data_IF_920535431056
#
_entry.id   IF_920535431056
#
_cell.length_a   1.000
_cell.length_b   1.000
_cell.length_c   1.000
_cell.angle_alpha   90.00
_cell.angle_beta   90.00
_cell.angle_gamma   90.00
#
_symmetry.space_group_name_H-M   'P 1'
#
loop_
_entity.id
_entity.type
_entity.pdbx_description
1 polymer ?
#
# COMPACT_ATOMS: atom_id res chain seq x y z
N UNK A 1 -61.69 25.96 -5.62
CA UNK A 1 -60.46 26.40 -5.44
C UNK A 1 -59.50 25.11 -5.15
N UNK A 2 -59.10 24.62 -5.85
CA UNK A 2 -58.19 23.06 -5.65
C UNK A 2 -56.64 23.45 -5.73
N UNK A 3 -56.29 23.23 -4.49
CA UNK A 3 -54.77 23.95 -4.34
C UNK A 3 -54.06 22.15 -4.76
N UNK A 4 -53.47 21.68 -5.60
CA UNK A 4 -52.58 20.29 -6.13
C UNK A 4 -51.07 20.87 -5.19
N UNK A 5 -51.45 19.35 -4.15
CA UNK A 5 -50.00 19.79 -3.62
C UNK A 5 -48.86 18.67 -4.64
N UNK A 6 -48.00 19.62 -4.43
CA UNK A 6 -46.95 18.74 -5.67
C UNK A 6 -45.95 18.09 -4.70
N UNK A 7 -46.34 16.33 -4.91
CA UNK A 7 -45.24 15.99 -4.05
C UNK A 7 -43.48 15.78 -4.58
N UNK A 8 -42.66 16.42 -3.38
CA UNK A 8 -41.10 16.38 -3.82
C UNK A 8 -40.97 14.69 -3.54
N UNK A 9 -40.31 14.19 -4.81
CA UNK A 9 -39.51 12.81 -4.79
C UNK A 9 -38.15 13.40 -3.56
N UNK A 10 -37.99 12.82 -2.81
CA UNK A 10 -36.49 12.78 -2.56
C UNK A 10 -35.73 11.57 -3.03
N UNK A 11 -35.00 11.86 -3.77
CA UNK A 11 -33.93 11.07 -4.87
C UNK A 11 -32.66 10.95 -3.25
N UNK A 12 -33.01 10.05 -2.99
CA UNK A 12 -32.06 9.34 -1.82
C UNK A 12 -31.08 8.86 -2.71
N UNK A 13 -30.08 9.59 -2.97
CA UNK A 13 -28.66 9.44 -3.48
C UNK A 13 -28.05 8.90 -2.14
N UNK A 14 -27.58 7.04 -2.61
CA UNK A 14 -26.50 6.36 -2.02
C UNK A 14 -25.53 7.01 -2.01
N UNK A 15 -25.34 7.19 -0.79
CA UNK A 15 -23.43 7.65 -0.76
C UNK A 15 -22.77 6.21 -0.97
N UNK A 16 -22.19 6.55 -2.11
CA UNK A 16 -21.06 5.22 -2.48
C UNK A 16 -19.55 5.68 -0.98
N UNK A 17 -19.32 4.73 -0.43
CA UNK A 17 -18.03 4.99 -0.08
C UNK A 17 -16.85 5.19 -0.88
N UNK A 18 -15.98 5.85 0.01
CA UNK A 18 -15.07 7.01 -0.68
C UNK A 18 -13.70 5.49 -1.14
N UNK A 19 -12.64 5.78 -2.06
CA UNK A 19 -12.15 4.66 -2.57
C UNK A 19 -10.84 5.35 -2.68
N UNK A 20 -9.88 5.21 -2.09
CA UNK A 20 -8.30 5.01 -1.79
C UNK A 20 -7.60 4.86 -3.24
N UNK A 21 -6.32 5.09 -3.10
CA UNK A 21 -5.10 4.58 -4.47
C UNK A 21 -6.27 5.91 -5.04
N UNK A 22 -5.19 6.32 -6.42
CA UNK A 22 -5.59 8.07 -7.10
C UNK A 22 -7.13 7.32 -7.04
N UNK A 23 -8.56 7.82 -7.61
CA UNK A 23 -10.09 7.65 -7.62
C UNK A 23 -10.38 7.34 -8.81
N UNK A 24 -9.20 7.82 -9.70
CA UNK A 24 -9.58 7.28 -11.65
C UNK A 24 -9.63 6.00 -11.70
N UNK A 25 -10.75 5.01 -11.47
CA UNK A 25 -10.98 3.70 -12.39
C UNK A 25 -10.39 2.52 -11.01
N UNK A 26 -10.10 2.98 -9.97
CA UNK A 26 -9.65 2.70 -8.46
C UNK A 26 -11.22 1.58 -7.90
N UNK A 27 -11.50 0.46 -7.37
CA UNK A 27 -11.86 0.17 -7.52
C UNK A 27 -11.37 -0.86 -5.65
N UNK A 28 -12.36 -1.11 -4.73
CA UNK A 28 -12.22 -1.78 -3.69
C UNK A 28 -11.45 -3.34 -3.79
N UNK A 29 -10.67 -4.19 -3.04
CA UNK A 29 -10.22 -4.84 -3.92
C UNK A 29 -10.08 -6.18 -2.50
N UNK A 30 -11.45 -6.60 -1.97
CA UNK A 30 -11.60 -7.50 -1.30
C UNK A 30 -11.60 -8.76 -1.32
N UNK A 31 -10.60 -8.83 -2.27
CA UNK A 31 -10.11 -10.22 -2.70
C UNK A 31 -8.66 -10.27 -2.60
N UNK A 32 -7.92 -9.20 -2.30
CA UNK A 32 -6.50 -9.06 -2.06
C UNK A 32 -6.65 -9.58 -1.35
N UNK A 33 -6.19 -10.12 -0.43
CA UNK A 33 -6.16 -10.61 0.96
C UNK A 33 -4.72 -10.54 1.51
N UNK A 34 -3.66 -10.74 0.58
CA UNK A 34 -2.28 -10.74 0.77
C UNK A 34 -1.73 -8.99 1.36
N UNK A 35 -2.72 -8.21 0.54
CA UNK A 35 -2.12 -6.88 0.22
C UNK A 35 -2.86 -5.86 1.72
N UNK A 36 -2.06 -5.57 2.60
CA UNK A 36 -1.74 -5.19 3.98
C UNK A 36 -1.41 -3.71 4.63
N UNK A 37 -2.21 -3.17 5.10
CA UNK A 37 -2.08 -1.43 5.71
C UNK A 37 -0.65 -2.00 6.54
N UNK A 38 0.48 -1.17 6.66
CA UNK A 38 1.57 -1.00 7.64
C UNK A 38 0.45 0.30 8.54
N UNK A 39 0.65 -0.13 10.29
CA UNK A 39 0.03 0.41 11.07
C UNK A 39 1.18 0.57 12.14
N UNK A 40 1.87 2.14 12.68
CA UNK A 40 2.58 2.41 13.08
C UNK A 40 2.18 3.19 14.69
N UNK A 41 3.08 2.79 15.96
CA UNK A 41 2.59 3.56 16.85
C UNK A 41 3.90 4.33 17.25
N UNK A 42 3.93 5.56 17.54
CA UNK A 42 5.49 6.30 17.48
C UNK A 42 4.80 7.62 18.43
N UNK A 43 5.73 7.88 19.56
CA UNK A 43 6.02 9.25 20.32
C UNK A 43 6.10 10.69 19.26
N UNK A 44 5.32 11.22 19.44
CA UNK A 44 5.07 12.34 18.18
C UNK A 44 5.51 13.83 18.81
N UNK A 45 6.10 14.02 19.84
CA UNK A 45 6.39 15.39 20.78
C UNK A 45 7.88 15.11 21.86
N UNK A 46 8.11 13.93 21.85
CA UNK A 46 8.91 13.29 22.88
C UNK A 46 8.97 14.01 24.74
N UNK A 47 7.77 13.57 24.39
CA UNK A 47 6.85 14.56 26.15
C UNK A 47 5.95 12.79 26.29
N UNK A 48 6.49 12.58 27.52
CA UNK A 48 6.23 11.38 28.01
C UNK A 48 4.81 10.97 28.54
N UNK A 49 4.40 12.31 28.68
CA UNK A 49 2.90 13.01 29.26
C UNK A 49 1.85 12.74 28.12
N UNK A 50 2.23 12.97 26.88
CA UNK A 50 1.40 12.56 25.14
C UNK A 50 1.33 11.44 25.29
N UNK A 51 0.26 10.88 25.25
CA UNK A 51 0.19 9.47 24.43
C UNK A 51 0.56 9.61 22.99
N UNK A 52 0.98 8.19 22.63
CA UNK A 52 1.69 7.92 21.27
C UNK A 52 0.72 8.25 20.52
N UNK A 53 1.25 8.26 19.13
CA UNK A 53 0.20 8.16 17.85
C UNK A 53 0.17 6.86 17.63
N UNK A 54 -0.90 6.53 17.27
CA UNK A 54 -1.24 5.33 15.89
C UNK A 54 -1.87 5.74 15.06
N UNK A 55 -1.24 4.96 13.37
CA UNK A 55 -2.13 5.36 12.69
C UNK A 55 -1.60 3.84 11.51
N UNK A 56 -2.32 4.03 10.70
CA UNK A 56 -1.66 3.45 8.98
C UNK A 56 -0.74 4.47 8.63
N UNK A 57 0.43 4.03 7.82
CA UNK A 57 1.61 4.85 7.69
C UNK A 57 1.92 4.66 5.98
N UNK A 58 1.72 2.86 6.04
CA UNK A 58 2.08 2.53 4.82
C UNK A 58 1.63 1.34 4.14
N UNK A 59 1.35 0.71 2.98
CA UNK A 59 1.05 -0.25 2.07
C UNK A 59 2.25 -1.54 2.41
N UNK A 60 1.59 -2.42 1.97
CA UNK A 60 2.69 -3.79 1.87
C UNK A 60 1.68 -4.90 1.19
N UNK A 61 2.92 -6.35 1.09
CA UNK A 61 2.10 -7.77 0.58
C UNK A 61 2.70 -8.57 1.78
N UNK A 62 1.70 -9.69 2.04
CA UNK A 62 1.98 -11.36 2.57
C UNK A 62 2.32 -11.32 1.04
N UNK A 63 4.53 -11.92 1.69
CA UNK A 63 5.27 -12.64 0.53
C UNK A 63 5.66 -14.26 0.80
N UNK A 64 5.12 -14.39 2.86
CA UNK A 64 5.15 -15.66 3.07
C UNK A 64 4.35 -15.15 4.03
N UNK A 65 3.88 -16.38 4.74
CA UNK A 65 2.36 -16.59 6.23
C UNK A 65 3.09 -15.88 7.14
N UNK A 66 4.04 -15.00 7.85
CA UNK A 66 4.88 -14.11 8.33
C UNK A 66 5.57 -13.45 7.71
N UNK A 67 6.39 -12.96 6.48
CA UNK A 67 6.64 -12.09 6.02
C UNK A 67 5.83 -11.13 5.14
N UNK A 68 5.94 -9.72 6.07
CA UNK A 68 5.19 -9.09 5.38
C UNK A 68 6.25 -8.01 4.18
N UNK A 69 6.14 -7.36 3.63
CA UNK A 69 6.70 -6.70 2.01
C UNK A 69 6.35 -5.59 2.36
N UNK A 70 7.44 -4.50 2.37
CA UNK A 70 7.10 -2.56 2.28
C UNK A 70 8.83 -2.01 1.56
N UNK A 71 8.27 -0.98 1.25
CA UNK A 71 9.40 0.09 1.76
C UNK A 71 10.19 0.22 2.94
N UNK A 72 11.72 0.60 2.42
CA UNK A 72 12.32 1.14 3.44
C UNK A 72 12.37 2.15 4.10
N UNK A 73 11.64 2.83 3.26
CA UNK A 73 11.26 4.34 3.53
C UNK A 73 10.00 4.72 4.72
N UNK A 74 8.99 3.35 4.69
CA UNK A 74 8.21 3.28 5.67
C UNK A 74 8.34 3.06 7.26
N UNK A 75 9.96 2.88 7.21
CA UNK A 75 10.14 1.54 8.14
C UNK A 75 11.93 2.58 8.89
N UNK A 76 11.96 3.64 8.38
CA UNK A 76 13.32 4.57 8.70
C UNK A 76 12.43 5.85 9.04
N UNK A 77 13.92 6.59 9.79
CA UNK A 77 13.67 7.64 10.15
C UNK A 77 12.47 8.27 10.98
N UNK A 78 11.86 7.26 12.21
CA UNK A 78 11.39 6.82 12.99
C UNK A 78 12.01 7.07 14.42
N UNK A 79 11.02 7.50 15.75
CA UNK A 79 11.56 8.13 16.65
C UNK A 79 11.73 6.74 17.54
N UNK A 80 12.48 6.20 18.22
CA UNK A 80 13.37 5.18 18.63
C UNK A 80 12.47 3.96 19.72
N UNK A 81 11.02 4.72 19.68
CA UNK A 81 9.88 3.76 20.58
C UNK A 81 9.00 3.54 19.54
N UNK A 82 8.90 3.93 18.02
CA UNK A 82 8.36 3.16 16.89
C UNK A 82 7.96 1.60 17.16
N UNK A 83 6.76 1.13 16.81
CA UNK A 83 6.44 -0.01 16.70
C UNK A 83 4.85 -0.30 15.75
N UNK A 84 5.96 -1.69 14.70
CA UNK A 84 5.28 -1.57 13.62
C UNK A 84 4.36 -2.94 14.25
N UNK A 85 2.47 -2.28 12.94
CA UNK A 85 1.49 -3.78 12.73
C UNK A 85 1.31 -3.51 11.58
N UNK A 86 1.31 -5.26 11.89
CA UNK A 86 0.09 -5.75 9.96
C UNK A 86 -0.92 -5.77 10.03
N UNK A 87 -2.01 -4.85 9.84
CA UNK A 87 -3.42 -5.39 9.15
C UNK A 87 -3.70 -5.84 7.84
N UNK A 88 -4.34 -6.99 7.86
CA UNK A 88 -5.14 -7.35 6.59
C UNK A 88 -6.49 -6.78 6.43
N UNK A 89 -6.66 -5.94 6.98
CA UNK A 89 -8.71 -6.01 7.10
C UNK A 89 -8.80 -4.85 5.70
N UNK A 90 -9.89 -5.04 4.90
CA UNK A 90 -10.51 -4.40 4.07
C UNK A 90 -10.27 -2.78 4.14
N UNK A 91 -10.40 -2.29 5.38
CA UNK A 91 -11.30 -1.22 5.95
C UNK A 91 -10.10 -1.06 7.33
N UNK A 92 -8.86 -0.67 7.27
CA UNK A 92 -8.07 -0.62 8.25
C UNK A 92 -8.39 0.94 9.24
N UNK A 93 -8.49 2.31 8.61
CA UNK A 93 -8.79 3.51 9.17
C UNK A 93 -10.35 3.27 9.92
N UNK A 94 -11.89 2.38 9.38
CA UNK A 94 -12.63 2.24 10.19
C UNK A 94 -12.34 1.13 11.35
N UNK A 95 -11.12 0.09 10.86
CA UNK A 95 -10.75 -0.54 12.50
C UNK A 95 -9.97 0.25 13.35
N UNK A 96 -9.33 1.32 13.40
CA UNK A 96 -8.65 2.48 14.24
C UNK A 96 -9.58 2.98 14.54
N UNK A 97 -10.54 3.83 13.58
CA UNK A 97 -11.57 4.37 14.18
C UNK A 97 -12.59 3.71 15.48
N UNK A 98 -12.96 2.38 15.08
CA UNK A 98 -12.97 1.76 16.11
C UNK A 98 -12.50 1.50 17.57
N UNK A 99 -11.41 0.78 17.21
CA UNK A 99 -10.59 0.50 18.22
C UNK A 99 -9.95 1.59 18.88
N UNK A 100 -9.58 2.62 18.63
CA UNK A 100 -9.77 4.07 19.12
C UNK A 100 -11.10 4.58 20.16
N UNK A 101 -11.96 4.49 19.91
CA UNK A 101 -13.34 4.65 20.49
C UNK A 101 -13.14 3.35 21.85
N UNK A 102 -12.99 2.51 21.66
CA UNK A 102 -12.85 1.19 22.34
C UNK A 102 -11.48 1.61 23.75
N UNK A 103 -10.44 2.09 23.10
CA UNK A 103 -9.10 2.35 24.12
C UNK A 103 -9.07 3.64 23.90
N UNK A 104 -9.92 4.26 24.51
CA UNK A 104 -9.46 5.79 24.71
C UNK A 104 -8.02 5.96 25.39
N UNK A 105 -7.11 6.85 24.49
CA UNK A 105 -5.48 7.08 24.82
C UNK A 105 -5.02 6.19 25.23
N UNK A 106 -4.52 5.01 24.81
CA UNK A 106 -4.10 3.73 24.73
C UNK A 106 -3.85 3.55 23.28
N UNK A 107 -2.72 4.37 22.19
CA UNK A 107 -2.52 4.21 21.27
C UNK A 107 -2.26 2.26 21.03
N UNK A 108 -1.63 2.09 21.85
CA UNK A 108 -0.67 0.38 21.58
C UNK A 108 -1.92 -0.53 21.89
N UNK A 109 -2.84 -0.43 22.52
CA UNK A 109 -4.22 -1.47 22.68
C UNK A 109 -4.93 -1.10 21.25
N UNK A 110 -4.65 0.11 20.53
CA UNK A 110 -5.79 0.29 19.73
C UNK A 110 -4.72 -0.40 18.20
N UNK A 111 -3.46 0.11 18.29
CA UNK A 111 -2.64 -1.09 17.05
C UNK A 111 -2.88 -2.47 17.45
N UNK A 112 -2.65 -3.35 18.67
CA UNK A 112 -2.92 -4.35 19.22
C UNK A 112 -4.34 -5.19 18.47
N UNK A 113 -5.45 -3.98 18.60
CA UNK A 113 -7.07 -4.23 18.30
C UNK A 113 -7.22 -4.56 16.65
N UNK A 114 -6.41 -3.98 15.58
CA UNK A 114 -6.20 -3.74 14.19
C UNK A 114 -5.12 -4.78 13.82
N UNK A 115 -4.05 -4.98 13.88
CA UNK A 115 -3.01 -5.25 13.55
C UNK A 115 -2.29 -6.74 14.60
N UNK A 116 -1.21 -7.26 14.00
CA UNK A 116 0.02 -7.98 14.41
C UNK A 116 0.84 -7.51 14.58
N UNK A 117 2.13 -7.02 15.76
CA UNK A 117 2.63 -6.51 15.80
C UNK A 117 4.15 -7.68 15.37
N UNK A 118 4.95 -6.74 14.43
CA UNK A 118 5.92 -7.48 13.69
C UNK A 118 7.51 -6.62 14.08
N UNK A 119 8.80 -7.29 13.09
CA UNK A 119 9.97 -6.56 13.51
C UNK A 119 10.22 -5.94 12.08
N UNK A 120 10.80 -4.90 12.22
CA UNK A 120 11.41 -4.26 10.55
C UNK A 120 12.80 -4.91 9.96
N UNK A 121 12.85 -4.96 9.22
CA UNK A 121 14.02 -5.72 8.65
C UNK A 121 14.62 -4.88 7.22
N UNK A 122 15.29 -3.49 7.25
CA UNK A 122 15.57 -2.62 6.11
C UNK A 122 16.58 -3.46 5.20
N UNK A 123 16.54 -3.00 4.00
CA UNK A 123 18.01 -3.09 3.54
C UNK A 123 19.59 -2.37 3.76
N UNK A 124 20.08 -3.82 4.42
CA UNK A 124 21.22 -2.54 4.76
C UNK A 124 22.05 -1.30 4.38
N UNK A 125 22.05 -1.08 2.64
CA UNK A 125 22.23 0.29 1.87
C UNK A 125 21.41 0.64 1.34
N UNK A 126 20.28 0.46 2.30
CA UNK A 126 19.02 1.74 2.33
C UNK A 126 19.95 3.36 2.54
N UNK A 127 19.83 4.11 2.37
CA UNK A 127 19.00 4.83 0.70
C UNK A 127 19.54 4.09 -0.35
N UNK A 128 20.68 3.85 -0.35
CA UNK A 128 21.57 3.66 -1.37
C UNK A 128 21.71 4.89 -2.73
N UNK A 129 22.38 4.65 -3.89
CA UNK A 129 22.33 5.93 -4.90
C UNK A 129 21.13 5.62 -5.44
N UNK A 130 21.01 6.94 -6.39
CA UNK A 130 19.39 7.39 -6.77
C UNK A 130 19.63 6.43 -7.55
N UNK A 131 20.39 5.34 -8.97
CA UNK A 131 19.93 4.52 -9.73
C UNK A 131 19.60 3.12 -9.06
N UNK A 132 19.70 2.70 -7.82
CA UNK A 132 19.28 1.58 -6.67
C UNK A 132 19.36 2.07 -5.63
N UNK A 133 17.93 2.81 -4.83
CA UNK A 133 17.86 3.37 -3.40
C UNK A 133 18.23 1.97 -2.72
N UNK A 134 17.68 0.75 -2.64
CA UNK A 134 17.37 -0.14 -1.75
C UNK A 134 16.12 -0.07 -1.20
N UNK A 135 15.29 0.56 -1.52
CA UNK A 135 14.10 1.25 -0.97
C UNK A 135 13.19 -0.48 -0.94
N UNK A 136 13.85 -1.09 0.48
CA UNK A 136 12.73 -2.67 0.34
C UNK A 136 13.06 -2.59 1.72
N UNK A 137 12.07 -2.96 2.69
CA UNK A 137 11.94 -3.74 4.07
C UNK A 137 11.23 -4.92 4.03
N UNK A 138 11.15 -5.52 5.23
CA UNK A 138 10.02 -6.69 5.33
C UNK A 138 9.81 -6.13 7.09
N UNK A 139 8.08 -6.44 7.15
CA UNK A 139 8.11 -6.47 8.59
C UNK A 139 7.86 -7.98 8.89
N UNK A 140 8.95 -8.79 9.82
CA UNK A 140 8.68 -10.46 10.51
C UNK A 140 7.03 -10.32 11.25
N UNK A 141 6.04 -11.29 11.35
CA UNK A 141 5.21 -11.28 11.95
C UNK A 141 5.72 -13.01 13.13
N UNK A 142 4.68 -12.90 14.01
CA UNK A 142 3.99 -14.20 14.20
C UNK A 142 3.17 -15.10 12.88
N UNK A 143 3.98 -16.27 12.64
CA UNK A 143 2.70 -16.70 11.41
C UNK A 143 1.53 -17.26 12.31
N UNK A 144 1.62 -17.67 13.93
CA UNK A 144 0.73 -17.94 14.30
C UNK A 144 -0.37 -17.07 14.41
N UNK A 145 0.33 -15.70 15.36
CA UNK A 145 -1.08 -14.59 15.40
C UNK A 145 -1.33 -13.73 14.19
N UNK A 146 -0.83 -14.21 13.21
CA UNK A 146 -1.22 -13.45 11.58
C UNK A 146 -2.37 -14.51 11.27
N UNK A 147 -2.38 -15.90 11.31
CA UNK A 147 -3.00 -17.50 10.80
C UNK A 147 -4.48 -17.30 11.54
N UNK A 148 -4.08 -16.74 13.05
CA UNK A 148 -5.01 -16.62 14.32
C UNK A 148 -6.29 -15.53 13.69
N UNK A 149 -6.17 -14.73 12.52
CA UNK A 149 -6.67 -13.32 12.50
C UNK A 149 -7.29 -13.73 10.78
N UNK A 150 -6.33 -13.58 9.64
CA UNK A 150 -6.54 -13.67 8.47
C UNK A 150 -6.35 -15.12 7.84
N UNK A 151 -7.10 -15.02 6.62
CA UNK A 151 -6.50 -16.13 5.39
C UNK A 151 -6.02 -15.26 4.59
N UNK A 152 -5.65 -15.95 3.81
CA UNK A 152 -4.76 -15.07 2.77
C UNK A 152 -3.87 -16.36 1.84
N UNK A 153 -3.80 -16.09 0.17
CA UNK A 153 -2.06 -16.66 -0.23
C UNK A 153 -1.41 -15.61 -0.49
N UNK A 154 -0.13 -16.24 0.11
CA UNK A 154 1.00 -15.31 -0.18
C UNK A 154 1.34 -14.88 -1.33
N UNK A 155 1.87 -13.38 -1.64
CA UNK A 155 2.10 -13.17 -3.18
C UNK A 155 3.62 -14.09 -3.79
N UNK A 156 3.13 -14.37 -5.23
CA UNK A 156 4.02 -15.09 -5.67
C UNK A 156 4.88 -13.82 -6.46
N UNK A 157 6.43 -13.92 -5.55
CA UNK A 157 7.42 -13.71 -6.61
C UNK A 157 7.87 -13.30 -7.72
N UNK A 158 8.37 -12.94 -8.51
CA UNK A 158 9.02 -13.19 -10.08
C UNK A 158 10.22 -13.71 -10.10
N UNK A 159 10.89 -14.68 -10.80
CA UNK A 159 12.25 -15.32 -11.18
C UNK A 159 12.89 -13.96 -11.59
N UNK A 160 14.33 -14.40 -11.15
CA UNK A 160 15.76 -13.32 -11.19
C UNK A 160 15.29 -12.88 -12.88
N UNK A 161 15.41 -11.78 -13.13
CA UNK A 161 15.54 -11.20 -14.53
C UNK A 161 14.18 -11.11 -15.28
N UNK A 162 12.72 -11.62 -14.54
CA UNK A 162 11.44 -12.08 -15.02
C UNK A 162 11.58 -10.33 -16.10
N UNK A 163 11.58 -9.50 -15.84
CA UNK A 163 10.90 -8.01 -16.58
C UNK A 163 11.94 -7.84 -17.65
N UNK A 164 12.95 -7.91 -17.24
CA UNK A 164 14.14 -8.15 -18.85
C UNK A 164 14.05 -8.93 -19.77
N UNK A 165 13.38 -10.16 -19.22
CA UNK A 165 13.18 -11.50 -20.10
C UNK A 165 11.69 -11.27 -21.04
N UNK A 166 10.91 -10.78 -20.40
CA UNK A 166 9.25 -10.22 -21.21
C UNK A 166 9.72 -9.05 -22.15
N UNK A 167 10.74 -8.49 -22.36
CA UNK A 167 10.85 -7.50 -23.67
C UNK A 167 10.36 -6.14 -23.10
N UNK A 168 10.52 -5.22 -24.23
CA UNK A 168 9.76 -4.09 -24.16
C UNK A 168 8.66 -4.45 -24.49
N UNK A 169 8.22 -4.72 -25.51
CA UNK A 169 6.65 -5.51 -26.52
C UNK A 169 6.13 -6.11 -25.60
N UNK A 170 6.36 -6.98 -24.43
CA UNK A 170 5.71 -8.09 -23.76
C UNK A 170 5.61 -7.45 -22.56
N UNK A 171 6.33 -6.24 -21.72
CA UNK A 171 5.92 -5.09 -21.10
C UNK A 171 4.56 -4.45 -21.30
N UNK A 172 5.17 -3.87 -22.49
CA UNK A 172 3.77 -2.96 -23.14
C UNK A 172 2.60 -3.64 -23.41
N UNK A 173 2.65 -5.00 -23.49
CA UNK A 173 1.31 -6.30 -23.77
C UNK A 173 0.75 -6.44 -22.29
N UNK A 174 1.24 -6.10 -21.21
CA UNK A 174 1.37 -6.43 -20.07
C UNK A 174 0.59 -5.77 -19.28
N UNK A 175 -1.11 -6.23 -18.83
CA UNK A 175 -1.65 -5.83 -17.42
C UNK A 175 -1.06 -5.61 -16.27
N UNK A 176 -0.82 -4.26 -15.69
CA UNK A 176 -0.22 -3.95 -14.72
C UNK A 176 -1.64 -3.28 -13.68
N UNK A 177 -1.52 -4.28 -12.71
CA UNK A 177 -2.73 -3.60 -10.88
C UNK A 177 -2.15 -2.89 -9.87
N UNK A 178 -1.48 -1.81 -9.64
CA UNK A 178 -1.41 -1.71 -8.16
C UNK A 178 -2.50 -1.76 -7.12
N UNK A 179 -1.91 -1.99 -6.09
CA UNK A 179 -2.62 -2.26 -4.96
C UNK A 179 -2.52 -1.57 -3.81
N UNK A 180 -2.91 -1.59 -2.63
CA UNK A 180 -2.68 -0.24 -1.58
C UNK A 180 -3.69 0.49 -0.63
N UNK A 181 -3.65 1.26 0.22
CA UNK A 181 -4.66 1.81 1.11
C UNK A 181 -4.66 3.41 1.19
N UNK A 182 -3.30 3.99 0.61
CA UNK A 182 -3.43 5.27 0.29
C UNK A 182 -4.66 6.04 -0.34
N UNK A 183 -3.96 7.58 0.16
CA UNK A 183 -4.83 7.83 -0.20
C UNK A 183 -5.30 8.71 -1.65
N UNK A 184 -6.55 9.15 -2.22
CA UNK A 184 -6.83 9.43 -3.44
C UNK A 184 -5.92 10.90 -4.12
N UNK A 185 -6.09 11.22 -5.48
CA UNK A 185 -5.26 12.13 -5.59
C UNK A 185 -5.95 13.77 -5.25
N UNK A 186 -4.87 14.65 -5.29
CA UNK A 186 -4.81 15.83 -4.47
C UNK A 186 -6.05 16.40 -5.44
N UNK A 187 -6.73 17.27 -4.51
CA UNK A 187 -8.21 17.93 -4.91
C UNK A 187 -7.63 19.73 -4.14
N UNK A 188 -7.86 20.32 -5.04
CA UNK A 188 -7.21 21.72 -4.84
C UNK A 188 -8.97 22.05 -3.67
N UNK A 189 -8.16 23.04 -3.04
CA UNK A 189 -9.40 23.70 -1.93
C UNK A 189 -9.08 25.00 -1.29
N UNK A 190 -9.59 25.58 -0.75
CA UNK A 190 -9.01 26.79 0.61
C UNK A 190 -7.72 26.20 1.44
N UNK A 191 -6.83 26.82 1.34
CA UNK A 191 -5.54 26.12 2.25
C UNK A 191 -4.57 25.17 1.20
N UNK A 192 -5.16 25.36 -0.12
CA UNK A 192 -4.28 24.18 -0.83
C UNK A 192 -4.39 22.98 -1.60
N UNK A 193 -3.52 21.97 -1.59
CA UNK A 193 -3.85 20.60 -2.25
C UNK A 193 -3.98 19.86 -0.71
N UNK A 194 -5.28 19.23 -0.86
CA UNK A 194 -5.37 18.29 0.05
C UNK A 194 -5.61 16.67 -0.97
N UNK A 195 -5.26 15.82 -0.14
CA UNK A 195 -5.63 14.19 -0.51
C UNK A 195 -6.55 12.89 0.31
N UNK A 196 -8.23 13.15 -0.19
CA UNK A 196 -8.62 12.90 0.81
C UNK A 196 -8.65 11.57 0.60
N UNK A 197 -9.64 10.79 1.74
CA UNK A 197 -9.43 8.98 2.04
C UNK A 197 -8.43 8.30 2.50
N UNK A 198 -7.94 7.27 2.01
CA UNK A 198 -6.92 6.61 2.85
C UNK A 198 -7.49 5.57 3.46
N UNK A 199 -6.64 4.11 4.09
CA UNK A 199 -7.50 3.54 5.14
C UNK A 199 -8.16 2.24 4.62
N UNK A 200 -8.57 2.41 3.18
CA UNK A 200 -9.48 1.21 2.46
C UNK A 200 -8.68 0.59 1.70
N UNK A 201 -8.34 -0.99 1.45
CA UNK A 201 -8.02 -1.78 0.18
C UNK A 201 -8.40 -1.64 -1.31
N UNK A 202 -7.44 -1.26 -2.04
CA UNK A 202 -8.08 -0.62 -3.18
C UNK A 202 -7.11 -1.10 -4.60
N UNK A 203 -7.64 -1.20 -5.47
CA UNK A 203 -6.41 -1.47 -6.61
C UNK A 203 -6.94 -0.91 -7.68
N UNK A 204 -5.93 -0.17 -8.86
CA UNK A 204 -5.82 -0.05 -9.85
C UNK A 204 -5.63 -0.38 -10.79
N UNK A 205 -5.74 -0.32 -12.09
CA UNK A 205 -5.07 -0.83 -13.42
C UNK A 205 -3.84 0.70 -13.36
N UNK A 206 -2.76 0.21 -14.10
CA UNK A 206 -1.47 1.46 -14.22
C UNK A 206 -0.66 0.84 -15.79
N UNK A 207 -0.46 1.70 -16.33
CA UNK A 207 0.20 1.01 -17.35
C UNK A 207 1.56 1.00 -17.46
N UNK A 208 2.48 -0.02 -17.99
CA UNK A 208 3.81 0.30 -18.48
C UNK A 208 4.54 1.42 -19.00
N UNK A 209 5.43 2.38 -18.71
CA UNK A 209 6.29 2.98 -19.36
C UNK A 209 7.56 2.93 -19.78
N UNK A 210 7.87 2.30 -18.60
CA UNK A 210 9.65 2.06 -18.91
C UNK A 210 10.09 1.15 -18.05
N UNK A 211 11.30 0.58 -18.04
CA UNK A 211 11.84 -0.36 -17.75
C UNK A 211 13.56 0.66 -17.55
N UNK A 212 13.85 0.50 -16.00
CA UNK A 212 15.25 0.93 -15.44
C UNK A 212 15.66 -0.09 -14.41
N UNK A 213 17.14 -0.17 -14.59
CA UNK A 213 17.66 -1.46 -14.08
C UNK A 213 17.23 -1.78 -12.33
N UNK A 214 16.60 -0.82 -11.60
CA UNK A 214 16.08 -0.91 -10.20
C UNK A 214 14.59 -0.64 -10.15
N UNK A 215 14.10 -0.01 -12.04
CA UNK A 215 12.56 0.31 -11.59
C UNK A 215 11.80 -0.08 -12.69
N UNK A 216 10.50 -0.32 -11.99
CA UNK A 216 9.16 -0.23 -13.18
C UNK A 216 8.70 1.23 -13.31
N UNK A 217 8.80 2.16 -14.28
CA UNK A 217 7.92 3.33 -14.41
C UNK A 217 6.72 2.99 -15.00
N UNK A 218 5.17 3.22 -14.19
CA UNK A 218 4.31 3.23 -14.51
C UNK A 218 3.18 4.38 -14.72
N UNK A 219 2.39 4.65 -15.68
CA UNK A 219 1.60 5.43 -16.09
C UNK A 219 0.42 5.25 -14.76
N UNK A 220 0.04 6.59 -13.99
CA UNK A 220 -1.51 6.52 -13.79
C UNK A 220 -2.41 7.15 -13.73
N UNK A 221 -2.20 8.09 -15.43
CA UNK A 221 -3.61 9.00 -15.90
C UNK A 221 -4.74 7.99 -16.30
N UNK A 222 -5.59 9.29 -15.75
CA UNK A 222 -7.09 8.97 -15.91
C UNK A 222 -7.61 8.83 -17.51
N UNK A 223 -6.67 9.57 -18.72
CA UNK A 223 -7.25 9.49 -19.91
C UNK A 223 -6.65 7.96 -20.40
N UNK A 224 -5.90 7.39 -19.87
CA UNK A 224 -5.57 5.90 -19.94
C UNK A 224 -6.56 4.85 -19.77
N UNK A 225 -7.63 5.37 -18.84
CA UNK A 225 -7.95 3.95 -18.03
C UNK A 225 -7.20 3.81 -17.10
N UNK A 226 -6.30 4.65 -16.44
CA UNK A 226 -5.89 3.94 -15.40
C UNK A 226 -6.16 4.90 -13.97
N UNK A 227 -6.12 4.14 -12.85
CA UNK A 227 -5.71 4.91 -11.44
C UNK A 227 -4.32 4.74 -11.04
N UNK A 228 -3.93 4.83 -9.86
CA UNK A 228 -2.89 5.07 -9.31
C UNK A 228 -2.80 5.01 -7.96
N UNK A 229 -1.09 4.51 -7.29
CA UNK A 229 -0.83 4.58 -6.25
C UNK A 229 -0.42 6.07 -5.27
N UNK A 230 -0.68 6.57 -4.43
CA UNK A 230 -0.63 7.98 -3.60
C UNK A 230 -0.34 7.98 -1.95
N UNK A 231 -0.37 8.84 -1.84
CA UNK A 231 0.19 8.55 -0.03
C UNK A 231 -0.27 7.47 1.02
N UNK A 232 0.71 7.21 1.33
CA UNK A 232 0.14 5.70 1.79
C UNK A 232 0.17 4.61 1.68
N UNK A 233 -0.03 4.23 -0.37
CA UNK A 233 0.60 3.47 -1.23
C UNK A 233 1.88 2.85 -0.93
N UNK A 234 2.76 3.78 -0.56
CA UNK A 234 4.29 3.13 -0.50
C UNK A 234 4.52 1.71 -0.12
N UNK A 235 5.34 0.78 -0.65
CA UNK A 235 5.75 -0.21 -0.23
C UNK A 235 4.71 -1.15 -0.49
N UNK A 236 3.54 -0.54 -0.98
CA UNK A 236 2.19 -1.76 -1.75
C UNK A 236 3.23 -2.24 -2.95
N UNK A 237 1.91 -3.58 -2.82
CA UNK A 237 2.10 -4.26 -4.73
C UNK A 237 2.01 -3.41 -6.04
N UNK A 238 2.51 -3.58 -6.90
CA UNK A 238 2.47 -3.60 -8.56
C UNK A 238 2.25 -5.03 -8.64
N UNK A 239 1.06 -5.45 -9.31
CA UNK A 239 1.11 -7.05 -10.33
C UNK A 239 1.16 -6.95 -11.30
N UNK A 240 1.54 -7.95 -11.81
CA UNK A 240 1.90 -7.94 -13.06
C UNK A 240 1.06 -9.68 -13.71
N UNK A 241 1.00 -9.93 -14.94
CA UNK A 241 0.60 -11.28 -15.62
C UNK A 241 1.82 -11.94 -16.30
N UNK A 242 3.13 -12.41 -15.88
CA UNK A 242 4.31 -12.72 -16.61
C UNK A 242 3.79 -14.30 -16.81
N UNK A 243 3.96 -14.76 -17.71
CA UNK A 243 3.76 -16.25 -18.39
C UNK A 243 2.29 -16.86 -18.07
N UNK A 244 1.67 -16.07 -17.84
CA UNK A 244 -0.26 -16.56 -17.17
C UNK A 244 -0.17 -16.38 -15.38
N UNK A 245 0.90 -16.30 -14.93
CA UNK A 245 0.70 -15.78 -13.88
C UNK A 245 1.02 -14.73 -12.87
N UNK A 246 0.07 -14.65 -12.25
CA UNK A 246 -0.27 -13.65 -11.53
C UNK A 246 0.82 -13.14 -10.28
N UNK A 247 1.60 -12.42 -10.44
CA UNK A 247 2.95 -12.33 -10.13
C UNK A 247 2.83 -10.90 -9.24
N UNK A 248 4.19 -10.53 -8.23
CA UNK A 248 4.39 -9.20 -7.83
C UNK A 248 5.60 -8.96 -7.97
N UNK A 249 5.31 -7.86 -8.72
CA UNK A 249 6.64 -7.79 -9.73
C UNK A 249 7.53 -7.00 -9.43
N UNK A 250 7.03 -5.61 -8.79
CA UNK A 250 7.77 -4.39 -7.86
C UNK A 250 6.71 -3.55 -6.60
N UNK A 251 7.04 -2.64 -6.18
CA UNK A 251 6.70 -2.54 -4.72
C UNK A 251 6.64 -0.84 -4.92
N UNK A 252 5.78 0.06 -4.57
CA UNK A 252 5.54 1.44 -4.86
C UNK A 252 6.43 2.14 -4.32
N UNK A 253 7.37 3.45 -4.72
CA UNK A 253 8.40 3.97 -4.11
C UNK A 253 8.35 5.22 -3.71
N UNK A 254 7.91 5.60 -5.01
CA UNK A 254 7.24 7.08 -5.11
C UNK A 254 6.46 7.82 -6.61
N UNK A 255 6.19 9.10 -6.12
CA UNK A 255 5.15 9.50 -7.81
C UNK A 255 5.72 11.10 -7.84
N UNK A 256 4.76 11.70 -8.79
CA UNK A 256 4.46 12.79 -8.84
C UNK A 256 3.58 13.49 -7.11
N UNK A 257 3.52 14.04 -6.56
CA UNK A 257 3.31 14.61 -5.53
C UNK A 257 1.48 15.44 -5.78
N UNK A 258 0.89 15.26 -6.44
CA UNK A 258 -0.07 15.65 -7.03
C UNK A 258 -1.00 14.23 -6.96
N UNK A 259 -0.64 13.11 -6.96
CA UNK A 259 -0.63 11.80 -7.83
C UNK A 259 -1.54 11.41 -9.10
N UNK A 260 -1.52 11.82 -10.14
CA UNK A 260 -1.95 11.64 -11.32
C UNK A 260 -1.39 11.06 -12.78
N UNK A 261 -0.11 11.46 -12.27
CA UNK A 261 0.76 11.14 -12.99
C UNK A 261 1.79 9.65 -13.49
N UNK A 262 2.35 9.59 -12.36
CA UNK A 262 3.88 8.79 -12.14
C UNK A 262 3.44 7.70 -10.90
N UNK A 263 3.67 6.04 -11.30
CA UNK A 263 4.67 5.74 -10.12
C UNK A 263 5.52 4.98 -10.47
N UNK A 264 6.72 5.34 -9.42
CA UNK A 264 8.16 4.65 -9.85
C UNK A 264 7.98 3.78 -8.74
N UNK A 265 8.36 2.40 -9.17
CA UNK A 265 8.21 1.27 -8.45
C UNK A 265 9.40 0.18 -7.76
N UNK A 266 9.69 -0.44 -7.04
CA UNK A 266 11.36 -1.05 -7.14
C UNK A 266 11.03 -2.53 -7.21
N UNK A 267 12.01 -3.15 -8.42
CA UNK A 267 12.16 -4.02 -8.97
C UNK A 267 12.23 -4.97 -8.05
N UNK A 268 11.80 -5.96 -8.01
CA UNK A 268 11.26 -7.72 -6.67
C UNK A 268 12.44 -8.31 -7.60
N UNK A 269 12.46 -8.60 -9.05
CA UNK A 269 13.33 -9.40 -10.22
C UNK A 269 14.66 -8.97 -10.09
N UNK A 270 15.30 -8.10 -9.21
CA UNK A 270 16.93 -7.51 -9.14
C UNK A 270 17.69 -8.69 -8.35
N UNK A 271 19.09 -8.50 -8.32
CA UNK A 271 19.89 -9.63 -7.46
C UNK A 271 19.85 -8.75 -6.29
N UNK A 272 19.82 -7.60 -6.32
CA UNK A 272 19.86 -7.07 -4.83
C UNK A 272 18.06 -7.25 -4.58
N UNK A 273 17.22 -7.17 -4.46
CA UNK A 273 16.07 -7.23 -3.91
C UNK A 273 15.73 -9.02 -3.75
N UNK A 274 16.70 -9.86 -4.50
CA UNK A 274 16.06 -11.07 -3.87
C UNK A 274 17.28 -11.61 -3.14
N UNK A 275 18.59 -10.89 -3.42
CA UNK A 275 19.64 -11.03 -2.11
C UNK A 275 19.17 -10.63 -0.62
N UNK A 276 18.46 -9.63 -0.42
CA UNK A 276 17.83 -9.16 0.52
C UNK A 276 16.72 -10.04 1.10
N UNK A 277 15.69 -10.38 -0.42
CA UNK A 277 14.62 -11.58 0.45
C UNK A 277 14.68 -12.60 0.63
N UNK A 278 15.86 -13.63 -0.22
CA UNK A 278 16.54 -14.88 0.52
C UNK A 278 16.04 -15.19 1.89
N UNK A 279 16.61 -14.60 2.72
CA UNK A 279 16.61 -14.89 4.18
C UNK A 279 14.64 -15.37 5.16
N UNK A 280 13.69 -14.10 3.62
CA UNK A 280 12.68 -13.92 4.86
C UNK A 280 11.61 -14.61 3.91
N UNK A 281 12.09 -15.34 2.65
CA UNK A 281 11.08 -15.73 2.10
C UNK A 281 11.80 -17.06 0.91
N UNK A 282 10.95 -17.69 0.47
CA UNK A 282 11.69 -19.06 -0.80
C UNK A 282 11.08 -18.16 -2.16
N UNK A 283 12.42 -17.61 -2.53
CA UNK A 283 12.84 -17.96 -4.27
C UNK A 283 12.46 -18.49 -5.02
N UNK A 284 11.83 -18.27 -6.09
CA UNK A 284 11.24 -19.03 -7.17
C UNK A 284 12.97 -18.56 -8.36
#
# INVERSE_FOLDING_TARGET
>A
MAVTAAACAVVLAAALPSSAINSYNATPAPERTEVGALVATWDADDDPATPDRVDWVCSGTMIDKDTFLTAAHCTTDWPGNVKFYVSLDQDVQAGLDRAAAQHPGDPAAVARAVGVQGTAHNHPEYPGPASDTRDISVIQLSAAQVKARWSFTPASLPAAGALDAAGPQGLNDTPFVVAGYGTEESRRGPGGHTHPGGGVRMKAPVTFDALNDAWVRLAMTAPQGNGGACYGDSGGPNFATLGGKWTLVSTTITGDSPCYATNVTYRLDTPGARAFLAPFTQLP
#
